data_IF_759009899705
#
_entry.id   IF_759009899705
#
_cell.length_a   1.000
_cell.length_b   1.000
_cell.length_c   1.000
_cell.angle_alpha   90.00
_cell.angle_beta   90.00
_cell.angle_gamma   90.00
#
_symmetry.space_group_name_H-M   'P 1'
#
loop_
_entity.id
_entity.type
_entity.pdbx_description
1 polymer ?
#
# COMPACT_ATOMS: atom_id res chain seq x y z
N UNK A 1 15.84 -9.57 26.68
CA UNK A 1 15.59 -9.84 25.02
C UNK A 1 15.22 -8.32 24.41
N UNK A 2 15.87 -8.67 23.00
CA UNK A 2 16.02 -7.18 22.09
C UNK A 2 14.29 -7.02 21.82
N UNK A 3 13.53 -6.50 21.81
CA UNK A 3 12.07 -6.02 21.10
C UNK A 3 12.50 -5.24 20.28
N UNK A 4 11.77 -5.46 18.92
CA UNK A 4 11.98 -4.68 17.47
C UNK A 4 10.61 -3.95 17.17
N UNK A 5 10.13 -2.68 17.33
CA UNK A 5 8.76 -2.42 16.69
C UNK A 5 9.39 -1.44 15.21
N UNK A 6 7.81 -1.72 14.49
CA UNK A 6 8.12 -1.49 13.01
C UNK A 6 6.98 -0.82 12.87
N UNK A 7 6.64 0.34 12.10
CA UNK A 7 5.38 1.09 11.79
C UNK A 7 5.46 1.00 10.16
N UNK A 8 4.47 0.52 9.38
CA UNK A 8 4.65 0.61 8.18
C UNK A 8 2.90 1.57 7.86
N UNK A 9 3.18 2.13 6.72
CA UNK A 9 1.92 3.02 6.03
C UNK A 9 1.19 2.11 5.52
N UNK A 10 -0.43 1.94 4.91
CA UNK A 10 -0.34 2.22 3.87
C UNK A 10 -0.31 2.42 2.60
N UNK A 11 -0.48 2.13 1.71
CA UNK A 11 -0.11 2.74 0.01
C UNK A 11 -1.70 2.33 -0.99
N UNK A 12 -1.37 3.43 -1.40
CA UNK A 12 -2.58 3.15 -2.90
C UNK A 12 -1.18 3.45 -4.21
N UNK A 13 -1.26 2.36 -5.61
CA UNK A 13 -1.18 2.09 -6.37
C UNK A 13 -1.56 2.64 -7.38
N UNK A 14 -0.47 2.91 -8.65
CA UNK A 14 -1.46 2.53 -9.91
C UNK A 14 -1.71 4.29 -9.81
N UNK A 15 -2.53 5.00 -9.35
CA UNK A 15 -3.59 6.26 -9.00
C UNK A 15 -3.98 6.79 -10.48
N UNK A 16 -4.32 6.05 -11.14
CA UNK A 16 -5.10 5.96 -12.18
C UNK A 16 -4.01 5.45 -13.78
N UNK A 17 -3.34 6.54 -14.47
CA UNK A 17 -2.40 6.39 -15.60
C UNK A 17 -1.36 6.20 -14.88
N UNK A 18 -0.70 6.20 -13.73
CA UNK A 18 0.48 5.36 -13.04
C UNK A 18 0.78 3.88 -12.93
N UNK A 19 0.06 2.78 -13.86
CA UNK A 19 -0.09 1.43 -13.43
C UNK A 19 1.72 0.95 -13.25
N UNK A 20 1.38 0.44 -12.51
CA UNK A 20 2.66 -1.04 -11.85
C UNK A 20 4.07 0.29 -11.71
N UNK A 21 3.59 1.69 -11.56
CA UNK A 21 4.59 2.44 -11.53
C UNK A 21 4.54 3.54 -10.19
N UNK A 22 3.40 4.25 -10.05
CA UNK A 22 3.11 5.40 -8.72
C UNK A 22 2.43 4.68 -7.80
N UNK A 23 2.89 4.78 -6.66
CA UNK A 23 2.06 4.95 -5.73
C UNK A 23 2.13 5.92 -4.10
N UNK A 24 1.55 5.88 -3.84
CA UNK A 24 1.55 6.82 -2.68
C UNK A 24 1.18 6.22 -1.29
N UNK A 25 2.06 6.48 -0.58
CA UNK A 25 1.90 6.18 0.79
C UNK A 25 0.70 7.18 1.80
N UNK A 26 -0.10 6.34 3.10
CA UNK A 26 -1.20 7.37 3.27
C UNK A 26 -0.77 6.89 5.02
N UNK A 27 -1.30 7.45 5.79
CA UNK A 27 -1.01 7.64 6.84
C UNK A 27 -2.34 6.94 7.80
N UNK A 28 -2.54 5.91 7.43
CA UNK A 28 -3.18 4.48 8.25
C UNK A 28 -2.02 3.90 8.08
N UNK A 29 -1.62 2.65 9.61
CA UNK A 29 -0.62 2.38 9.62
C UNK A 29 -0.80 1.34 10.37
N UNK A 30 -0.35 -0.04 9.81
CA UNK A 30 0.40 -1.49 10.71
C UNK A 30 1.21 -0.80 11.77
N UNK A 31 1.20 -1.62 13.15
CA UNK A 31 2.48 -1.93 13.91
C UNK A 31 2.80 -3.30 13.88
N UNK A 32 4.06 -3.89 14.29
CA UNK A 32 4.70 -4.94 14.31
C UNK A 32 5.87 -4.93 15.26
N UNK A 33 5.24 -5.49 16.39
CA UNK A 33 6.83 -5.84 17.32
C UNK A 33 6.87 -7.31 17.17
N UNK A 34 8.65 -7.84 17.18
CA UNK A 34 9.19 -9.00 16.80
C UNK A 34 10.49 -8.75 18.27
N UNK A 35 10.30 -9.98 18.62
CA UNK A 35 11.31 -10.85 19.81
C UNK A 35 11.97 -12.13 19.30
N UNK A 36 13.20 -11.84 19.49
CA UNK A 36 14.14 -13.25 19.53
C UNK A 36 13.54 -14.27 20.53
N UNK A 37 13.27 -15.53 20.36
CA UNK A 37 13.06 -16.03 21.27
C UNK A 37 13.81 -17.29 21.22
N UNK A 38 13.55 -18.48 22.34
CA UNK A 38 14.40 -19.77 22.21
C UNK A 38 13.02 -20.90 22.20
N UNK A 39 12.33 -20.24 21.00
CA UNK A 39 11.46 -21.48 20.88
C UNK A 39 11.21 -21.42 19.32
N UNK A 40 9.99 -21.89 18.51
CA UNK A 40 9.58 -22.06 17.32
C UNK A 40 9.20 -20.54 17.22
N UNK A 41 8.15 -20.04 15.61
CA UNK A 41 7.31 -19.18 15.81
C UNK A 41 6.41 -18.97 16.99
N UNK A 42 6.04 -18.36 17.17
CA UNK A 42 4.66 -17.30 18.12
C UNK A 42 4.61 -16.49 17.18
N UNK A 43 3.37 -16.62 16.77
CA UNK A 43 2.73 -15.62 15.90
C UNK A 43 1.43 -14.88 16.47
N UNK A 44 0.98 -13.52 16.93
CA UNK A 44 -0.32 -12.98 17.29
C UNK A 44 -1.00 -11.56 16.12
N UNK A 45 -1.90 -12.21 16.24
CA UNK A 45 -2.99 -10.96 15.10
C UNK A 45 -3.66 -10.44 15.73
N UNK A 46 -3.53 -8.90 15.91
CA UNK A 46 -4.58 -8.16 16.21
C UNK A 46 -5.13 -7.25 15.23
N UNK A 47 -6.69 -6.74 15.74
CA UNK A 47 -7.38 -5.62 14.64
C UNK A 47 -7.81 -6.60 13.30
N UNK A 48 -6.99 -5.88 11.65
CA UNK A 48 -7.65 -6.25 10.61
C UNK A 48 -7.20 -7.78 10.59
N UNK A 49 -7.51 -8.74 10.10
CA UNK A 49 -7.47 -10.31 9.67
C UNK A 49 -7.25 -10.69 10.62
N UNK A 50 -7.61 -10.55 12.44
CA UNK A 50 -7.88 -11.33 13.19
C UNK A 50 -8.85 -12.48 12.85
N UNK A 51 -8.40 -13.79 13.52
CA UNK A 51 -8.54 -15.18 13.36
C UNK A 51 -9.14 -15.62 11.73
N UNK A 52 -8.19 -14.62 10.70
CA UNK A 52 -8.48 -14.96 9.56
C UNK A 52 -7.11 -15.13 8.45
N UNK A 53 -6.23 -14.17 9.02
CA UNK A 53 -4.57 -14.50 8.67
C UNK A 53 -4.00 -15.63 9.10
N UNK A 54 -2.72 -16.62 8.78
CA UNK A 54 -2.14 -17.21 9.26
C UNK A 54 -1.37 -16.84 10.46
N UNK A 55 -1.14 -17.76 11.14
CA UNK A 55 -0.35 -17.81 12.27
C UNK A 55 0.74 -18.52 12.93
N UNK A 56 1.24 -18.72 11.30
CA UNK A 56 2.53 -19.88 11.64
C UNK A 56 3.52 -19.20 10.29
N UNK A 57 4.79 -19.93 9.69
CA UNK A 57 5.44 -19.36 8.73
C UNK A 57 4.66 -19.33 7.17
N UNK A 58 3.63 -19.45 7.03
CA UNK A 58 2.46 -19.26 6.00
C UNK A 58 2.11 -17.62 5.90
N UNK A 59 2.56 -17.39 6.92
CA UNK A 59 2.31 -15.73 7.37
C UNK A 59 2.75 -14.62 6.28
N UNK A 60 2.44 -13.74 5.42
CA UNK A 60 3.33 -13.26 4.78
C UNK A 60 4.83 -12.13 5.79
N UNK A 61 4.70 -11.57 6.81
CA UNK A 61 5.39 -11.36 7.58
C UNK A 61 6.84 -12.10 7.88
N UNK A 62 5.88 -13.49 8.12
CA UNK A 62 6.94 -14.79 8.29
C UNK A 62 7.66 -14.98 6.94
N UNK A 63 6.80 -15.08 6.51
CA UNK A 63 7.34 -15.60 4.74
C UNK A 63 8.74 -14.35 4.26
N UNK A 64 8.42 -13.55 4.44
CA UNK A 64 9.75 -12.41 4.35
C UNK A 64 10.75 -11.72 5.12
N UNK A 65 10.28 -12.36 6.72
CA UNK A 65 11.18 -12.27 7.54
C UNK A 65 12.37 -13.40 6.94
N UNK A 66 11.85 -14.73 6.88
CA UNK A 66 12.43 -15.88 6.16
C UNK A 66 13.41 -15.53 4.85
N UNK A 67 12.63 -15.06 4.26
CA UNK A 67 13.14 -14.66 2.60
C UNK A 67 14.65 -13.94 2.85
N UNK A 68 14.61 -12.87 4.13
CA UNK A 68 15.57 -11.69 3.92
C UNK A 68 16.84 -13.04 4.68
N UNK A 69 16.57 -13.45 5.97
CA UNK A 69 16.88 -14.33 6.67
C UNK A 69 18.10 -15.46 5.67
N UNK A 70 17.36 -16.26 4.33
CA UNK A 70 18.21 -16.94 3.60
C UNK A 70 18.91 -15.73 2.58
N UNK A 71 18.68 -15.16 2.92
CA UNK A 71 19.62 -13.87 1.72
C UNK A 71 20.84 -13.57 2.15
N UNK A 72 20.74 -13.20 3.51
CA UNK A 72 22.26 -12.77 4.65
C UNK A 72 22.73 -13.87 5.07
N UNK A 73 22.37 -15.43 5.03
CA UNK A 73 22.71 -16.21 5.36
C UNK A 73 22.40 -16.53 7.17
N UNK A 74 21.35 -15.93 7.54
CA UNK A 74 21.42 -16.18 8.90
C UNK A 74 19.92 -15.85 9.78
N UNK A 75 20.20 -16.47 10.59
CA UNK A 75 18.70 -16.93 11.07
C UNK A 75 18.55 -16.96 12.58
N UNK A 76 17.37 -16.70 13.24
CA UNK A 76 17.26 -16.54 14.60
C UNK A 76 17.03 -17.81 15.00
N UNK A 77 17.02 -18.26 16.41
CA UNK A 77 16.70 -19.71 16.63
C UNK A 77 14.92 -19.62 17.00
N UNK A 78 14.08 -18.70 16.58
CA UNK A 78 13.09 -18.24 16.75
C UNK A 78 12.62 -16.93 16.93
N UNK A 79 11.09 -16.51 16.70
CA UNK A 79 10.67 -15.40 16.98
C UNK A 79 8.85 -15.00 17.49
N UNK A 80 8.61 -14.23 18.43
CA UNK A 80 7.76 -14.21 18.83
C UNK A 80 7.15 -12.46 17.74
N UNK A 81 5.91 -12.70 17.15
CA UNK A 81 5.67 -11.76 15.90
C UNK A 81 4.32 -11.32 16.54
N UNK A 82 4.17 -10.22 16.95
CA UNK A 82 2.83 -9.59 17.48
C UNK A 82 2.49 -8.78 16.06
N UNK A 83 1.51 -8.66 15.49
CA UNK A 83 1.10 -7.57 14.45
C UNK A 83 -0.26 -6.93 14.68
N UNK A 84 -0.32 -6.29 14.53
CA UNK A 84 -1.47 -4.74 15.20
C UNK A 84 -2.12 -4.17 13.97
N UNK A 85 -2.66 -4.59 13.11
CA UNK A 85 -3.11 -4.09 11.71
C UNK A 85 -4.48 -3.06 11.80
N UNK A 86 -4.32 -2.55 11.18
CA UNK A 86 -5.19 -1.29 10.84
C UNK A 86 -5.71 -1.34 9.50
N UNK A 87 -4.94 -1.70 8.52
CA UNK A 87 -4.85 -1.58 7.08
C UNK A 87 -5.81 -2.89 6.69
N UNK A 88 -6.87 -2.18 6.20
CA UNK A 88 -8.22 -3.28 5.81
C UNK A 88 -7.36 -4.39 4.79
N UNK A 89 -7.91 -5.47 5.30
CA UNK A 89 -8.01 -6.50 3.78
C UNK A 89 -8.35 -6.30 2.71
N UNK A 90 -7.70 -6.66 1.47
CA UNK A 90 -8.24 -6.71 -0.10
C UNK A 90 -8.72 -5.84 -0.37
N UNK A 91 -7.99 -4.44 0.35
CA UNK A 91 -8.99 -3.20 0.08
C UNK A 91 -8.36 -2.23 -1.19
N UNK A 92 -7.52 -2.63 -2.15
CA UNK A 92 -6.66 -1.72 -2.61
C UNK A 92 -5.60 -0.76 -1.77
N UNK A 93 -5.04 -1.05 -0.35
CA UNK A 93 -4.29 -0.28 0.50
C UNK A 93 -3.27 -1.02 0.57
N UNK A 94 -2.72 -1.78 0.22
CA UNK A 94 -1.16 -2.26 -0.05
C UNK A 94 -1.11 -2.78 1.50
N UNK A 95 -2.31 -3.80 2.11
CA UNK A 95 -1.84 -4.65 2.96
C UNK A 95 -0.96 -5.74 3.20
N UNK A 96 -0.60 -6.18 1.92
CA UNK A 96 0.19 -7.15 1.69
C UNK A 96 1.26 -6.78 1.35
N UNK A 97 1.78 -5.55 0.55
CA UNK A 97 3.11 -4.86 0.78
C UNK A 97 3.61 -4.62 2.30
N UNK A 98 2.99 -3.52 3.07
CA UNK A 98 2.82 -3.56 4.09
C UNK A 98 3.10 -4.44 5.15
N UNK A 99 2.80 -6.07 4.98
CA UNK A 99 3.04 -6.89 5.59
C UNK A 99 4.56 -7.22 5.13
N UNK A 100 5.03 -7.84 4.25
CA UNK A 100 6.16 -7.81 2.84
C UNK A 100 7.43 -6.81 4.22
N UNK A 101 7.39 -5.40 3.60
CA UNK A 101 7.66 -4.81 4.13
C UNK A 101 8.25 -4.94 5.88
N UNK A 102 7.59 -4.89 6.59
CA UNK A 102 7.23 -4.99 7.93
C UNK A 102 8.35 -6.75 8.33
N UNK A 103 8.01 -7.23 7.79
CA UNK A 103 8.46 -8.38 7.56
C UNK A 103 10.24 -8.55 7.42
N UNK A 104 10.83 -7.84 6.48
CA UNK A 104 12.04 -7.70 5.53
C UNK A 104 12.78 -6.83 6.98
N UNK A 105 11.83 -5.73 7.39
CA UNK A 105 12.43 -4.52 8.18
C UNK A 105 13.15 -5.37 9.63
N UNK A 106 11.69 -6.65 10.00
CA UNK A 106 12.75 -7.14 11.15
C UNK A 106 13.03 -7.79 10.95
N UNK A 107 13.51 -8.44 10.11
CA UNK A 107 14.71 -9.33 9.75
C UNK A 107 15.49 -9.10 9.72
N UNK A 108 16.06 -8.02 8.69
CA UNK A 108 17.33 -6.86 8.76
C UNK A 108 17.92 -5.91 10.43
N UNK A 109 16.81 -5.87 11.00
CA UNK A 109 17.11 -5.49 12.51
C UNK A 109 17.26 -6.68 13.28
N UNK A 110 17.13 -7.71 13.28
CA UNK A 110 17.76 -8.87 14.11
C UNK A 110 18.84 -9.47 13.42
N UNK A 111 19.27 -9.57 12.09
CA UNK A 111 20.33 -9.62 11.75
C UNK A 111 21.32 -8.84 11.41
N UNK A 112 20.97 -7.39 11.75
CA UNK A 112 21.95 -6.65 11.85
C UNK A 112 22.45 -6.81 10.22
N UNK A 113 21.51 -6.57 9.15
CA UNK A 113 22.33 -6.83 8.38
C UNK A 113 22.54 -5.59 7.95
N UNK A 114 21.92 -4.41 7.84
CA UNK A 114 22.25 -2.87 7.42
C UNK A 114 21.83 -2.82 5.62
N UNK A 115 20.91 -4.08 5.09
CA UNK A 115 20.19 -3.07 3.72
C UNK A 115 19.63 -2.28 3.83
N UNK A 116 20.20 -1.68 2.58
CA UNK A 116 19.18 -0.36 2.11
C UNK A 116 17.87 -0.86 1.99
N UNK A 117 17.36 0.54 1.75
CA UNK A 117 15.39 0.09 1.56
C UNK A 117 15.23 -0.17 -0.30
N UNK A 118 16.24 0.69 -1.00
CA UNK A 118 16.34 -0.16 -2.09
C UNK A 118 16.64 -2.06 -2.52
N UNK A 119 17.63 -2.11 -1.72
CA UNK A 119 17.81 -4.40 -1.18
C UNK A 119 16.83 -4.09 -0.77
N UNK A 120 15.81 -4.05 0.15
CA UNK A 120 15.31 -4.00 0.37
C UNK A 120 13.37 -3.97 -0.63
N UNK A 121 13.70 -3.26 -0.82
CA UNK A 121 12.74 -3.09 -2.08
C UNK A 121 12.47 -4.18 -3.63
N UNK A 122 13.87 -4.61 -3.32
CA UNK A 122 14.50 -5.63 -4.59
C UNK A 122 13.83 -7.30 -3.71
N UNK A 123 14.03 -7.31 -2.85
CA UNK A 123 13.19 -8.56 -2.14
C UNK A 123 11.32 -8.69 -1.86
N UNK A 124 10.91 -7.44 -1.86
CA UNK A 124 9.45 -7.14 -1.60
C UNK A 124 9.31 -7.33 -3.01
N UNK A 125 9.63 -7.01 -3.88
CA UNK A 125 9.43 -7.33 -5.42
C UNK A 125 9.39 -8.70 -5.60
N UNK A 126 10.57 -9.32 -5.77
CA UNK A 126 10.83 -10.60 -5.98
C UNK A 126 9.69 -11.72 -5.05
N UNK A 127 9.05 -11.15 -3.76
CA UNK A 127 7.94 -11.77 -3.32
C UNK A 127 6.68 -11.96 -3.69
N UNK A 128 6.55 -10.47 -4.08
CA UNK A 128 4.69 -9.42 -4.58
C UNK A 128 4.73 -9.82 -6.04
N UNK A 129 5.92 -9.36 -7.14
CA UNK A 129 5.57 -9.59 -8.85
C UNK A 129 5.46 -8.20 -8.86
N UNK A 130 5.30 -6.72 -7.76
CA UNK A 130 5.22 -5.72 -8.25
C UNK A 130 5.95 -4.74 -7.01
N UNK A 131 6.66 -3.53 -7.18
CA UNK A 131 7.41 -2.98 -6.50
C UNK A 131 6.42 -1.70 -6.26
N UNK A 132 5.81 -0.84 -7.02
CA UNK A 132 4.88 0.23 -6.76
C UNK A 132 4.25 0.30 -4.93
N UNK A 133 3.48 -0.66 -4.59
CA UNK A 133 3.46 -0.57 -2.95
C UNK A 133 4.12 -0.51 -2.25
N UNK A 134 5.41 -1.74 -2.30
CA UNK A 134 6.28 -1.55 -1.43
C UNK A 134 7.74 -0.45 -1.52
N UNK A 135 7.80 0.27 -2.60
CA UNK A 135 8.10 1.35 -2.40
C UNK A 135 7.42 2.38 -1.86
N UNK A 136 6.08 2.93 -2.09
CA UNK A 136 5.69 3.85 -1.18
C UNK A 136 5.62 3.06 0.62
N UNK A 137 5.65 2.24 0.55
CA UNK A 137 5.40 1.87 2.29
C UNK A 137 7.18 1.92 2.73
N UNK A 138 8.21 1.79 1.87
CA UNK A 138 9.95 2.08 2.71
C UNK A 138 9.45 2.80 2.39
N UNK A 139 9.87 4.00 1.24
CA UNK A 139 10.23 5.33 1.30
C UNK A 139 9.10 6.79 1.72
N UNK A 140 7.87 6.41 1.73
CA UNK A 140 6.72 7.30 2.19
C UNK A 140 6.58 7.95 0.60
N UNK A 141 5.46 9.04 0.89
CA UNK A 141 5.49 9.91 -0.17
C UNK A 141 4.89 9.26 -1.53
N UNK A 142 5.03 9.82 -2.52
CA UNK A 142 4.58 9.73 -4.09
C UNK A 142 6.05 9.42 -4.53
N UNK A 143 6.01 7.68 -4.05
CA UNK A 143 7.17 7.55 -4.96
C UNK A 143 6.85 6.85 -7.13
N UNK A 144 8.04 7.03 -7.58
CA UNK A 144 8.09 6.31 -8.50
C UNK A 144 9.07 5.59 -9.20
N UNK A 145 8.75 3.83 -9.38
CA UNK A 145 8.98 2.86 -9.33
C UNK A 145 9.54 2.65 -10.97
N UNK A 146 10.54 2.03 -11.42
CA UNK A 146 10.54 1.92 -12.98
C UNK A 146 11.99 0.86 -12.57
N UNK A 147 12.31 0.32 -13.73
CA UNK A 147 13.52 -1.02 -14.36
C UNK A 147 14.42 -0.05 -15.58
N UNK A 148 15.47 0.24 -14.84
CA UNK A 148 16.54 0.13 -15.78
C UNK A 148 17.53 -0.70 -15.60
N UNK A 149 18.07 -1.91 -16.77
CA UNK A 149 19.45 -2.44 -16.70
C UNK A 149 19.20 -3.72 -16.10
N UNK A 150 18.16 -4.03 -15.32
CA UNK A 150 17.38 -5.37 -14.96
C UNK A 150 17.63 -5.10 -13.25
N UNK A 151 17.52 -4.19 -13.18
CA UNK A 151 17.79 -2.88 -11.23
C UNK A 151 16.25 -2.25 -11.41
N UNK A 152 15.71 -2.60 -10.18
CA UNK A 152 14.54 -0.99 -9.74
C UNK A 152 15.31 -0.03 -9.27
N UNK A 153 14.53 0.98 -10.08
CA UNK A 153 14.88 2.38 -9.88
C UNK A 153 13.83 2.53 -9.12
N UNK A 154 13.76 3.81 -8.06
CA UNK A 154 12.71 4.64 -7.32
C UNK A 154 13.43 5.71 -6.63
N UNK A 155 12.03 6.58 -7.18
CA UNK A 155 12.39 7.85 -6.25
C UNK A 155 11.11 8.60 -5.83
N UNK A 156 11.50 9.35 -4.84
CA UNK A 156 10.22 9.83 -4.07
C UNK A 156 10.29 11.15 -4.70
N UNK A 157 8.57 11.25 -4.86
CA UNK A 157 8.23 13.28 -5.55
C UNK A 157 8.02 14.00 -4.58
N UNK A 158 8.08 14.89 -4.16
CA UNK A 158 7.36 16.20 -3.38
C UNK A 158 5.68 16.43 -4.09
N UNK A 159 5.37 16.24 -3.49
CA UNK A 159 3.76 16.84 -3.39
C UNK A 159 3.23 18.09 -2.56
N UNK A 160 2.26 18.72 -3.06
CA UNK A 160 1.52 19.56 -2.78
C UNK A 160 1.01 19.05 -1.37
N UNK A 161 0.52 19.73 -0.15
CA UNK A 161 -0.21 19.61 1.05
C UNK A 161 -1.66 18.94 0.28
N UNK A 162 -2.41 17.92 0.40
CA UNK A 162 -3.78 17.26 0.06
C UNK A 162 -4.25 16.70 1.18
N UNK A 163 -5.46 16.94 1.19
CA UNK A 163 -6.17 15.31 2.19
C UNK A 163 -6.42 14.62 0.73
N UNK A 164 -7.15 12.95 1.38
CA UNK A 164 -7.35 12.22 -0.02
C UNK A 164 -8.73 11.48 1.17
N UNK A 165 -9.91 11.62 0.27
CA UNK A 165 -11.29 10.70 0.39
C UNK A 165 -10.89 9.30 -0.10
N UNK A 166 -10.79 7.93 0.33
CA UNK A 166 -10.96 6.82 0.17
C UNK A 166 -12.25 5.99 0.84
N UNK A 167 -12.31 5.21 0.01
CA UNK A 167 -13.84 4.58 0.21
C UNK A 167 -13.44 2.51 0.01
N UNK A 168 -13.71 2.04 0.51
CA UNK A 168 -13.31 0.44 0.75
C UNK A 168 -14.65 -0.14 0.56
N UNK A 169 -15.17 -0.82 -0.01
CA UNK A 169 -16.29 -1.84 0.41
C UNK A 169 -15.51 -3.40 0.50
N UNK A 170 -16.30 -3.80 1.13
CA UNK A 170 -16.12 -5.24 1.83
C UNK A 170 -16.42 -6.28 0.67
N UNK A 171 -15.55 -6.33 -0.36
CA UNK A 171 -15.82 -7.34 -1.70
C UNK A 171 -14.86 -7.67 -2.06
N UNK A 172 -14.80 -9.10 -2.34
CA UNK A 172 -13.42 -10.05 -2.17
C UNK A 172 -12.90 -9.79 -3.98
N UNK A 173 -11.78 -9.04 -3.74
CA UNK A 173 -10.95 -8.76 -5.49
C UNK A 173 -10.11 -9.20 -5.09
N UNK A 174 -9.39 -10.82 -5.21
CA UNK A 174 -7.86 -10.87 -5.47
C UNK A 174 -6.88 -10.12 -6.59
N UNK A 175 -6.28 -9.73 -6.33
CA UNK A 175 -4.96 -8.87 -6.96
C UNK A 175 -5.04 -10.13 -8.09
N UNK A 176 -4.49 -10.88 -8.25
CA UNK A 176 -4.20 -11.98 -8.89
C UNK A 176 -5.53 -12.24 -10.10
N UNK A 177 -6.34 -12.12 -10.10
CA UNK A 177 -7.94 -11.94 -10.63
C UNK A 177 -7.90 -10.85 -11.60
N UNK A 178 -7.80 -9.53 -10.66
CA UNK A 178 -7.85 -8.09 -10.99
C UNK A 178 -6.53 -8.11 -12.49
N UNK A 179 -5.40 -8.42 -12.16
CA UNK A 179 -4.19 -8.78 -13.27
C UNK A 179 -4.77 -9.76 -14.41
N UNK A 180 -5.09 -10.48 -14.02
CA UNK A 180 -6.00 -11.94 -15.11
C UNK A 180 -6.77 -10.98 -16.18
N UNK A 181 -7.48 -10.51 -15.80
CA UNK A 181 -8.39 -9.07 -16.25
C UNK A 181 -8.12 -8.23 -17.58
N UNK A 182 -6.29 -8.27 -17.08
CA UNK A 182 -5.65 -6.98 -17.89
C UNK A 182 -5.58 -7.68 -19.51
N UNK A 183 -5.41 -6.60 -20.92
CA UNK A 183 -5.07 -7.09 -22.06
C UNK A 183 -3.42 -7.46 -22.05
N UNK A 184 -3.40 -8.98 -22.93
CA UNK A 184 -1.89 -8.83 -22.72
C UNK A 184 -0.92 -7.57 -24.00
N UNK A 185 -1.54 -6.93 -24.64
CA UNK A 185 -1.54 -5.90 -25.42
C UNK A 185 -2.47 -4.97 -25.39
N UNK A 186 -2.42 -3.77 -26.01
CA UNK A 186 -2.59 -2.03 -26.03
C UNK A 186 -2.29 -1.82 -26.65
N UNK A 187 -2.72 -1.06 -27.46
CA UNK A 187 -2.99 -0.26 -29.17
C UNK A 187 -1.90 0.71 -28.54
N UNK A 188 -1.17 1.02 -29.19
CA UNK A 188 -0.01 2.12 -29.21
C UNK A 188 -0.29 3.73 -28.87
N UNK A 189 -1.16 3.90 -29.26
CA UNK A 189 -2.11 4.99 -28.99
C UNK A 189 -2.60 5.34 -28.00
N UNK A 190 -3.14 4.35 -26.92
CA UNK A 190 -3.61 4.79 -25.55
C UNK A 190 -2.19 3.93 -24.66
N UNK A 191 -1.30 3.69 -24.64
CA UNK A 191 0.14 3.76 -24.40
C UNK A 191 0.80 5.13 -24.27
N UNK A 192 0.87 5.73 -25.91
CA UNK A 192 1.51 7.08 -25.63
C UNK A 192 0.50 8.06 -24.68
N UNK A 193 -1.07 8.00 -24.80
CA UNK A 193 -1.91 9.00 -24.38
C UNK A 193 -1.53 8.69 -22.69
N UNK A 194 -1.54 7.26 -22.35
CA UNK A 194 -1.28 7.32 -20.52
C UNK A 194 -0.04 7.55 -20.28
N UNK A 195 0.96 8.01 -21.07
CA UNK A 195 2.31 8.16 -21.05
C UNK A 195 1.97 9.75 -20.43
N UNK A 196 1.55 10.39 -21.07
CA UNK A 196 1.22 11.82 -20.87
C UNK A 196 0.47 12.14 -19.96
N UNK A 197 -0.64 11.43 -19.90
CA UNK A 197 -1.44 11.44 -18.77
C UNK A 197 -0.66 11.63 -17.51
N UNK A 198 0.23 10.45 -17.08
CA UNK A 198 0.87 9.75 -15.80
C UNK A 198 2.10 11.28 -15.95
N UNK A 199 2.46 11.77 -16.86
CA UNK A 199 3.66 12.77 -16.53
C UNK A 199 2.84 14.71 -16.22
N UNK A 200 1.73 14.45 -16.56
CA UNK A 200 0.89 15.74 -16.57
C UNK A 200 0.28 15.51 -14.71
N UNK A 201 -0.34 14.46 -14.52
CA UNK A 201 -0.92 14.25 -12.89
C UNK A 201 0.35 14.20 -12.23
N UNK A 202 1.85 13.87 -12.46
CA UNK A 202 2.61 14.05 -11.22
C UNK A 202 2.96 15.38 -11.73
N UNK A 203 2.72 16.50 -12.14
CA UNK A 203 2.98 17.81 -12.47
C UNK A 203 1.84 18.71 -11.87
N UNK A 204 0.49 17.50 -11.55
CA UNK A 204 -0.28 18.42 -10.92
C UNK A 204 -0.64 18.01 -9.73
N UNK A 205 0.28 16.80 -9.39
CA UNK A 205 0.01 16.57 -8.02
C UNK A 205 0.88 17.28 -6.94
N UNK A 206 2.66 17.66 -8.14
CA UNK A 206 3.62 18.45 -7.74
C UNK A 206 2.84 19.91 -6.77
N UNK A 207 1.95 20.30 -7.71
CA UNK A 207 1.74 22.27 -7.48
C UNK A 207 0.26 22.20 -6.55
N UNK A 208 -0.34 20.60 -6.58
CA UNK A 208 -1.87 21.06 -5.84
C UNK A 208 -2.66 21.71 -7.01
N UNK A 209 -2.62 21.58 -8.34
CA UNK A 209 -3.50 21.75 -9.63
C UNK A 209 -4.48 20.87 -9.47
N UNK A 210 -5.40 21.06 -8.98
CA UNK A 210 -7.16 20.31 -8.97
C UNK A 210 -7.55 20.13 -10.55
N UNK A 211 -7.29 21.24 -11.31
CA UNK A 211 -8.07 21.13 -12.47
C UNK A 211 -7.19 20.94 -13.69
N UNK A 212 -5.95 20.62 -13.88
CA UNK A 212 -4.95 19.93 -14.42
C UNK A 212 -4.96 18.31 -13.95
N UNK A 213 -5.27 17.48 -12.84
CA UNK A 213 -5.65 16.59 -12.15
C UNK A 213 -6.64 15.73 -12.89
N UNK A 214 -7.67 16.76 -12.71
CA UNK A 214 -9.14 16.47 -13.30
C UNK A 214 -9.19 15.57 -14.30
N UNK A 215 -8.38 16.39 -15.82
CA UNK A 215 -8.22 16.13 -16.77
C UNK A 215 -6.85 14.97 -17.21
N UNK A 216 -5.78 14.83 -16.29
CA UNK A 216 -4.82 13.88 -16.29
C UNK A 216 -5.20 12.45 -15.34
N UNK A 217 -5.92 12.33 -14.88
CA UNK A 217 -6.25 11.20 -14.00
C UNK A 217 -7.01 9.93 -14.43
N UNK A 218 -7.25 10.30 -15.95
CA UNK A 218 -8.04 9.15 -16.95
C UNK A 218 -6.80 8.38 -17.58
N UNK A 219 -7.33 6.64 -16.91
CA UNK A 219 -6.19 5.42 -17.31
C UNK A 219 -6.96 5.14 -18.72
N UNK A 220 -5.76 4.63 -19.27
CA UNK A 220 -6.50 3.41 -20.55
C UNK A 220 -5.93 2.20 -20.56
N UNK A 221 -5.04 1.78 -19.63
CA UNK A 221 -4.03 0.43 -19.38
C UNK A 221 -4.72 -0.52 -18.54
N UNK A 222 -5.33 0.24 -17.46
CA UNK A 222 -5.74 -1.00 -16.04
C UNK A 222 -7.26 -0.85 -15.73
N UNK A 223 -7.94 0.46 -15.59
CA UNK A 223 -8.87 1.08 -15.13
C UNK A 223 -10.12 0.79 -15.98
N UNK A 224 -10.65 0.76 -17.43
CA UNK A 224 -11.24 0.36 -18.09
C UNK A 224 -11.44 -0.97 -18.22
N UNK A 225 -10.54 -2.17 -17.34
CA UNK A 225 -10.60 -3.56 -17.62
C UNK A 225 -11.05 -3.99 -16.27
N UNK A 226 -10.61 -3.25 -14.99
CA UNK A 226 -11.12 -3.53 -13.74
C UNK A 226 -12.32 -3.28 -13.24
N UNK A 227 -12.48 -1.75 -13.23
CA UNK A 227 -13.46 -1.35 -12.66
C UNK A 227 -14.88 -2.12 -13.53
N UNK A 228 -15.58 -2.21 -14.55
CA UNK A 228 -16.38 -3.05 -14.57
C UNK A 228 -16.63 -4.14 -14.17
N UNK A 229 -15.63 -4.67 -13.17
CA UNK A 229 -15.95 -6.33 -12.57
C UNK A 229 -16.61 -6.25 -10.78
N UNK A 230 -16.21 -4.64 -10.82
CA UNK A 230 -16.41 -4.37 -9.42
C UNK A 230 -17.95 -4.10 -9.46
N UNK A 231 -18.43 -4.33 -8.75
CA UNK A 231 -20.28 -3.91 -8.74
C UNK A 231 -20.20 -2.21 -8.17
N UNK A 232 -20.84 -1.53 -8.63
CA UNK A 232 -21.21 -0.04 -7.87
C UNK A 232 -20.25 0.76 -8.18
N UNK A 233 -18.90 0.03 -8.78
CA UNK A 233 -17.45 1.23 -8.77
C UNK A 233 -17.49 2.29 -9.68
N UNK A 234 -18.52 2.24 -10.93
CA UNK A 234 -18.36 3.11 -12.05
C UNK A 234 -19.24 3.87 -11.01
N UNK A 235 -20.34 3.82 -10.36
CA UNK A 235 -21.38 4.68 -10.20
C UNK A 235 -21.03 5.60 -8.75
N UNK A 236 -20.04 4.41 -7.93
CA UNK A 236 -19.05 5.54 -6.80
C UNK A 236 -18.02 6.61 -7.43
N UNK A 237 -17.46 6.50 -8.46
CA UNK A 237 -16.90 7.10 -8.72
C UNK A 237 -17.28 8.55 -9.45
N UNK A 238 -18.27 8.40 -10.30
CA UNK A 238 -18.93 9.09 -10.11
C UNK A 238 -19.80 10.49 -9.02
N UNK A 239 -20.81 9.75 -8.47
CA UNK A 239 -20.62 10.58 -7.01
C UNK A 239 -19.78 11.10 -6.36
N UNK A 240 -18.18 10.33 -6.27
CA UNK A 240 -17.33 10.67 -5.96
C UNK A 240 -16.84 12.49 -6.52
N UNK A 241 -16.93 12.42 -7.73
CA UNK A 241 -16.83 13.34 -9.09
C UNK A 241 -17.89 14.57 -8.84
N UNK A 242 -19.20 13.90 -8.86
CA UNK A 242 -20.26 14.94 -8.08
C UNK A 242 -20.88 15.48 -7.07
N UNK A 243 -19.68 15.03 -6.46
CA UNK A 243 -19.44 15.27 -4.67
C UNK A 243 -18.74 16.51 -4.84
N UNK A 244 -18.06 16.88 -6.00
CA UNK A 244 -16.53 17.91 -5.90
C UNK A 244 -15.43 17.01 -5.90
N UNK A 245 -15.09 16.13 -6.11
CA UNK A 245 -13.56 15.51 -6.41
C UNK A 245 -13.17 16.13 -7.55
N UNK A 246 -11.90 16.46 -7.53
CA UNK A 246 -11.22 16.60 -9.31
C UNK A 246 -11.04 15.20 -9.78
N UNK A 247 -10.48 13.93 -9.41
CA UNK A 247 -10.24 12.74 -9.36
C UNK A 247 -10.59 12.18 -8.33
N UNK A 248 -11.02 10.86 -9.21
CA UNK A 248 -11.45 9.45 -8.60
C UNK A 248 -10.94 8.48 -9.24
N UNK A 249 -10.07 7.76 -8.71
CA UNK A 249 -9.16 6.29 -9.00
C UNK A 249 -9.22 5.29 -8.79
N UNK A 250 -9.00 4.04 -8.80
CA UNK A 250 -9.05 2.79 -7.98
C UNK A 250 -8.11 2.80 -7.27
N UNK A 251 -8.05 2.48 -5.88
CA UNK A 251 -7.11 2.23 -4.63
C UNK A 251 -6.33 0.57 -5.45
N UNK A 252 -5.25 0.96 -5.90
CA UNK A 252 -4.32 -0.58 -6.43
C UNK A 252 -5.20 -1.18 -7.48
N UNK A 253 -5.37 -1.96 -7.36
CA UNK A 253 -5.77 -3.10 -8.22
C UNK A 253 -7.63 -2.83 -7.82
N UNK A 254 -7.65 -2.27 -6.54
CA UNK A 254 -9.19 -2.17 -6.21
C UNK A 254 -9.59 -3.17 -5.30
N UNK A 255 -11.04 -2.96 -4.80
CA UNK A 255 -12.28 -2.87 -4.97
C UNK A 255 -12.06 -1.22 -4.70
N UNK A 256 -11.29 -0.67 -3.99
CA UNK A 256 -11.32 0.65 -2.99
C UNK A 256 -11.07 1.78 -4.26
N UNK A 257 -11.67 2.62 -3.84
CA UNK A 257 -11.19 3.81 -4.58
C UNK A 257 -10.84 5.34 -3.77
N UNK A 258 -10.26 5.99 -4.59
CA UNK A 258 -9.03 6.79 -3.65
C UNK A 258 -10.04 8.27 -4.87
N UNK A 259 -10.10 9.40 -4.00
CA UNK A 259 -10.55 10.88 -4.58
C UNK A 259 -9.55 11.64 -3.77
N UNK A 260 -9.09 12.67 -4.87
CA UNK A 260 -8.05 13.78 -4.50
C UNK A 260 -8.97 15.18 -4.75
N UNK A 261 -9.17 15.95 -3.77
CA UNK A 261 -10.10 17.26 -3.81
C UNK A 261 -9.53 18.52 -3.33
N UNK A 262 -9.92 19.21 -3.46
CA UNK A 262 -9.41 20.62 -2.50
C UNK A 262 -9.69 21.01 -1.10
N UNK A 263 -10.92 20.49 -1.37
CA UNK A 263 -11.69 19.99 -0.05
C UNK A 263 -12.91 19.63 -0.02
N UNK A 264 -13.81 18.85 1.16
CA UNK A 264 -15.27 18.23 1.09
C UNK A 264 -14.86 16.95 1.08
N UNK A 265 -13.76 16.65 2.02
CA UNK A 265 -13.01 15.51 1.47
C UNK A 265 -14.49 14.24 2.23
N UNK A 266 -14.95 14.65 3.70
CA UNK A 266 -15.73 13.98 4.09
C UNK A 266 -17.18 13.54 3.67
N UNK A 267 -17.65 14.97 2.92
CA UNK A 267 -18.85 14.73 1.90
C UNK A 267 -18.02 13.82 0.36
N UNK A 268 -17.69 13.37 0.14
CA UNK A 268 -17.00 13.18 -1.15
C UNK A 268 -17.04 11.49 -0.86
N UNK A 269 -16.14 11.24 0.35
CA UNK A 269 -16.08 10.08 0.83
C UNK A 269 -17.59 9.30 0.78
N UNK A 270 -18.23 10.21 1.85
CA UNK A 270 -19.66 9.94 2.14
C UNK A 270 -20.35 9.67 0.58
N UNK A 271 -20.24 10.52 -0.35
CA UNK A 271 -21.56 10.06 -1.53
C UNK A 271 -20.68 8.51 -2.33
N UNK A 272 -19.27 8.55 -2.42
CA UNK A 272 -19.10 7.17 -2.79
C UNK A 272 -19.49 5.96 -1.61
N UNK A 273 -19.61 6.09 -0.45
CA UNK A 273 -20.00 5.20 0.46
C UNK A 273 -21.34 4.79 0.36
N UNK A 274 -22.49 5.72 -0.57
CA UNK A 274 -23.97 5.83 0.08
C UNK A 274 -23.82 4.77 -1.46
N UNK A 275 -23.61 4.67 -2.62
CA UNK A 275 -23.34 4.41 -3.70
C UNK A 275 -23.19 2.67 -3.14
N UNK A 276 -21.75 2.68 -2.88
CA UNK A 276 -21.77 0.20 -2.10
C UNK A 276 -22.69 0.25 -1.64
N UNK A 277 -23.42 0.61 -0.44
CA UNK A 277 -24.48 0.32 0.36
C UNK A 277 -25.79 0.39 -0.25
N UNK A 278 -26.24 0.81 -1.14
CA UNK A 278 -27.00 0.20 -2.05
C UNK A 278 -27.36 -0.81 -2.42
N UNK A 279 -26.05 -1.52 -2.51
CA UNK A 279 -25.60 -2.82 -3.39
C UNK A 279 -25.41 -3.80 -2.00
N UNK A 280 -25.86 -3.27 -0.84
CA UNK A 280 -25.73 -3.95 0.25
C UNK A 280 -24.16 -4.35 0.82
N UNK A 281 -23.16 -3.55 0.42
CA UNK A 281 -21.62 -4.07 0.65
C UNK A 281 -21.30 -3.42 1.92
N UNK A 282 -21.07 -3.65 3.03
CA UNK A 282 -20.24 -3.04 4.35
C UNK A 282 -19.47 -2.05 3.86
N UNK A 283 -19.40 -0.71 3.86
CA UNK A 283 -17.90 -0.12 3.24
C UNK A 283 -16.91 0.62 4.49
N UNK A 284 -15.94 0.62 4.69
CA UNK A 284 -15.11 1.53 5.22
C UNK A 284 -14.76 3.12 4.43
N UNK A 285 -14.72 3.99 5.35
CA UNK A 285 -14.36 5.47 4.75
C UNK A 285 -13.35 6.10 5.60
N UNK A 286 -12.25 6.50 5.02
CA UNK A 286 -11.09 7.30 4.99
C UNK A 286 -11.35 8.56 4.68
N UNK A 287 -10.82 9.66 5.71
CA UNK A 287 -9.97 10.67 4.93
C UNK A 287 -8.35 10.93 5.79
N UNK A 288 -6.88 10.51 4.68
CA UNK A 288 -6.12 10.22 5.09
C UNK A 288 -5.02 11.04 4.26
N UNK A 289 -4.23 11.60 5.14
CA UNK A 289 -2.69 12.56 4.64
C UNK A 289 -1.94 11.52 4.06
N UNK A 290 -1.40 12.07 2.73
CA UNK A 290 -0.01 11.30 2.69
C UNK A 290 1.19 11.13 3.68
N UNK A 291 1.64 9.84 3.85
CA UNK A 291 2.65 9.75 4.57
C UNK A 291 4.13 9.91 4.15
N UNK A 292 4.94 11.03 4.62
CA UNK A 292 6.38 11.60 4.01
C UNK A 292 7.51 10.46 4.21
N UNK A 293 7.18 9.82 5.34
CA UNK A 293 8.67 9.34 5.79
C UNK A 293 8.64 7.53 5.57
N UNK A 294 7.54 7.07 5.12
CA UNK A 294 7.63 5.65 5.31
C UNK A 294 7.42 5.11 6.30
N UNK A 295 8.26 3.31 5.75
CA UNK A 295 8.29 2.57 7.44
C UNK A 295 9.29 2.86 8.01
N UNK A 296 9.49 2.83 9.42
CA UNK A 296 10.25 3.16 10.09
C UNK A 296 10.29 2.12 11.44
N UNK A 297 11.46 2.28 12.19
CA UNK A 297 11.79 0.73 13.46
C UNK A 297 11.77 2.26 14.11
N UNK A 298 11.13 1.91 15.43
CA UNK A 298 10.35 2.62 16.45
C UNK A 298 11.57 1.74 17.58
N UNK A 299 13.18 2.07 17.78
CA UNK A 299 13.44 2.14 18.74
C UNK A 299 12.97 1.61 20.05
N UNK A 300 12.86 0.66 20.99
CA UNK A 300 12.31 0.40 22.35
C UNK A 300 13.31 0.75 23.04
N UNK A 301 13.61 1.73 24.11
CA UNK A 301 14.42 2.02 25.40
C UNK A 301 14.63 0.72 25.75
N UNK A 302 15.61 0.01 26.10
CA UNK A 302 15.57 -1.34 27.08
C UNK A 302 14.72 -0.38 28.23
N UNK A 303 13.65 -1.02 28.95
CA UNK A 303 13.07 -0.99 30.68
C UNK A 303 14.33 -2.08 31.21
N UNK A 304 15.35 -0.86 31.77
CA UNK A 304 15.63 -1.42 32.75
C UNK A 304 14.49 -1.45 34.00
N UNK A 305 14.81 -3.09 34.35
CA UNK A 305 13.79 -3.56 35.37
C UNK A 305 14.73 -2.67 36.69
N UNK A 306 13.94 -2.25 37.66
CA UNK A 306 14.26 -1.69 38.46
C UNK A 306 14.98 -3.23 39.27
N UNK A 307 16.15 -3.57 39.99
CA UNK A 307 15.85 -4.50 40.51
C UNK A 307 15.70 -4.38 41.72
N UNK A 308 15.02 -5.80 41.90
CA UNK A 308 14.33 -6.42 42.97
C UNK A 308 15.79 -6.30 44.26
N UNK A 309 15.76 -5.71 45.47
CA UNK A 309 16.74 -5.65 46.59
C UNK A 309 15.82 -6.93 47.27
#
# INVERSE_FOLDING_TARGET
MKSIRIRVPASVANLGPGFDTLALALDLHNELTVEVIDADLDFEVEGEGKGQLPTDASNLIAQAAYRLFQTVGTRPPGMRIRSNNHIPLGSGLGSSAAAIVAGLMAADAIAESGMSREQLLEIAWELEGHADNAAAVLFGGLTIVGQASGSLMTTQIPIAPMRLAVVTPEIEMPTERMRDALPQEVPLRDAALNLGRMALMLEALRHGDFELLSRASEDCLHEPYRIPLIPGCSEARLAGLEAGAAAVTLAGAGPGLIAFAPDRHEAIAEAMANVYSSYDYPVRKFVLDPEPQGASLLLTAHSDEPGRD
#
